data_IF_503037185526
#
_entry.id   IF_503037185526
#
_cell.length_a   1.000
_cell.length_b   1.000
_cell.length_c   1.000
_cell.angle_alpha   90.00
_cell.angle_beta   90.00
_cell.angle_gamma   90.00
#
_symmetry.space_group_name_H-M   'P 1'
#
loop_
_entity.id
_entity.type
_entity.pdbx_description
1 polymer ?
#
# COMPACT_ATOMS: atom_id res chain seq x y z
N UNK A 1 -20.80 -16.70 -29.64
CA UNK A 1 -21.80 -16.38 -31.15
C UNK A 1 -22.14 -17.96 -31.47
N UNK A 2 -21.36 -19.13 -31.47
CA UNK A 2 -21.79 -20.28 -32.39
C UNK A 2 -22.90 -20.65 -31.09
N UNK A 3 -22.94 -20.53 -29.61
CA UNK A 3 -23.82 -21.22 -28.65
C UNK A 3 -24.91 -20.44 -28.55
N UNK A 4 -24.78 -18.72 -28.54
CA UNK A 4 -26.20 -18.08 -29.46
C UNK A 4 -26.69 -18.64 -30.47
N UNK A 5 -26.33 -18.85 -31.49
CA UNK A 5 -27.04 -19.25 -32.62
C UNK A 5 -27.17 -20.51 -32.37
N UNK A 6 -26.70 -21.46 -32.01
CA UNK A 6 -27.62 -22.50 -31.34
C UNK A 6 -28.91 -22.45 -30.35
N UNK A 7 -28.65 -21.31 -29.50
CA UNK A 7 -29.92 -21.23 -28.53
C UNK A 7 -30.73 -20.44 -29.36
N UNK A 8 -30.46 -19.92 -30.35
CA UNK A 8 -31.09 -19.11 -31.19
C UNK A 8 -33.21 -19.16 -31.34
N UNK A 9 -33.79 -18.50 -30.84
CA UNK A 9 -35.40 -19.10 -31.02
C UNK A 9 -36.00 -19.65 -29.57
N UNK A 10 -36.90 -20.48 -29.68
CA UNK A 10 -38.34 -20.51 -28.50
C UNK A 10 -37.45 -21.68 -28.01
N UNK A 11 -37.59 -21.68 -26.90
CA UNK A 11 -36.84 -22.84 -26.30
C UNK A 11 -37.92 -24.19 -26.08
N UNK A 12 -37.23 -25.64 -25.94
CA UNK A 12 -38.70 -26.56 -25.70
C UNK A 12 -38.94 -26.56 -24.23
N UNK A 13 -39.82 -26.47 -24.14
CA UNK A 13 -40.73 -26.31 -22.51
C UNK A 13 -40.31 -27.27 -21.92
N UNK A 14 -39.69 -28.41 -22.58
CA UNK A 14 -39.67 -29.78 -21.89
C UNK A 14 -37.78 -30.30 -21.62
N UNK A 15 -37.23 -29.14 -21.97
CA UNK A 15 -35.69 -29.27 -21.92
C UNK A 15 -35.22 -29.07 -20.80
N UNK A 16 -34.18 -29.56 -20.57
CA UNK A 16 -33.15 -29.31 -18.65
C UNK A 16 -32.63 -27.69 -19.02
N UNK A 17 -32.82 -27.28 -20.18
CA UNK A 17 -32.15 -25.53 -20.38
C UNK A 17 -33.16 -25.05 -19.93
N UNK A 18 -34.34 -25.56 -20.12
CA UNK A 18 -35.11 -24.18 -19.24
C UNK A 18 -35.22 -24.31 -17.60
N UNK A 19 -35.21 -25.38 -17.03
CA UNK A 19 -34.84 -25.59 -15.61
C UNK A 19 -33.22 -25.41 -14.87
N UNK A 20 -32.21 -24.79 -15.86
CA UNK A 20 -30.92 -23.96 -15.09
C UNK A 20 -30.92 -22.64 -14.98
N UNK A 21 -31.55 -21.97 -15.75
CA UNK A 21 -31.94 -20.50 -16.02
C UNK A 21 -32.88 -19.92 -15.31
N UNK A 22 -32.02 -18.34 -14.90
CA UNK A 22 -32.77 -17.44 -13.78
C UNK A 22 -33.43 -16.56 -15.02
N UNK A 23 -34.51 -15.55 -14.63
CA UNK A 23 -35.04 -15.18 -15.53
C UNK A 23 -34.21 -13.79 -15.44
N UNK A 24 -34.18 -13.37 -16.65
CA UNK A 24 -33.69 -12.05 -16.88
C UNK A 24 -32.22 -12.20 -17.83
N UNK A 25 -31.36 -13.33 -17.80
CA UNK A 25 -30.20 -12.86 -18.76
C UNK A 25 -30.30 -12.64 -20.52
N UNK A 26 -31.80 -12.66 -20.57
CA UNK A 26 -31.52 -12.91 -21.96
C UNK A 26 -32.01 -11.26 -22.68
N UNK A 27 -31.07 -10.31 -22.47
CA UNK A 27 -31.08 -9.24 -23.29
C UNK A 27 -31.39 -9.22 -25.01
N UNK A 28 -30.68 -10.58 -25.65
CA UNK A 28 -30.87 -10.52 -27.47
C UNK A 28 -31.12 -11.99 -27.61
N UNK A 29 -32.20 -12.73 -26.96
CA UNK A 29 -32.78 -13.95 -27.52
C UNK A 29 -33.95 -14.05 -28.25
N UNK A 30 -34.13 -14.54 -29.53
CA UNK A 30 -35.07 -14.05 -30.08
C UNK A 30 -36.13 -15.62 -29.96
N UNK A 31 -36.67 -15.53 -28.41
CA UNK A 31 -37.72 -16.43 -28.13
C UNK A 31 -39.35 -15.85 -28.45
N UNK A 32 -39.52 -14.96 -29.20
CA UNK A 32 -40.80 -14.86 -29.74
C UNK A 32 -41.25 -15.11 -30.98
N UNK A 33 -40.19 -15.34 -31.74
CA UNK A 33 -39.85 -16.07 -33.41
C UNK A 33 -40.49 -17.23 -33.35
N UNK A 34 -41.02 -17.29 -34.23
CA UNK A 34 -41.72 -18.97 -34.74
C UNK A 34 -40.03 -19.95 -35.21
N UNK A 35 -41.02 -21.23 -35.07
CA UNK A 35 -39.54 -22.29 -34.24
C UNK A 35 -39.35 -22.68 -36.12
N UNK A 36 -39.85 -22.34 -36.88
CA UNK A 36 -39.64 -22.37 -38.49
C UNK A 36 -38.75 -21.45 -38.87
N UNK A 37 -38.56 -19.91 -38.40
CA UNK A 37 -37.88 -19.08 -38.40
C UNK A 37 -36.43 -18.97 -37.80
N UNK A 38 -36.59 -19.92 -36.57
CA UNK A 38 -35.21 -19.78 -36.06
C UNK A 38 -34.61 -21.14 -36.52
N UNK A 39 -34.96 -21.97 -37.16
CA UNK A 39 -34.20 -23.41 -37.23
C UNK A 39 -32.99 -22.88 -39.00
N UNK A 40 -33.27 -21.77 -39.44
CA UNK A 40 -32.38 -21.82 -40.45
C UNK A 40 -30.83 -21.13 -39.68
N UNK A 41 -31.31 -20.31 -38.82
CA UNK A 41 -29.95 -19.35 -37.61
C UNK A 41 -29.61 -19.96 -37.00
N UNK A 42 -30.12 -21.46 -36.29
CA UNK A 42 -29.45 -22.36 -36.05
C UNK A 42 -28.41 -23.23 -36.38
N UNK A 43 -28.95 -23.71 -37.88
CA UNK A 43 -27.96 -23.96 -38.71
C UNK A 43 -26.68 -23.17 -39.02
N UNK A 44 -26.57 -21.77 -38.60
CA UNK A 44 -25.31 -21.52 -39.02
C UNK A 44 -24.25 -21.40 -37.80
N UNK A 45 -25.16 -22.28 -36.99
CA UNK A 45 -24.13 -22.40 -35.88
C UNK A 45 -22.82 -23.65 -36.27
N UNK A 46 -23.86 -24.33 -37.00
CA UNK A 46 -22.92 -25.44 -37.76
C UNK A 46 -21.61 -25.51 -38.54
N UNK A 47 -21.63 -23.75 -39.30
CA UNK A 47 -20.14 -23.15 -39.72
C UNK A 47 -19.62 -22.14 -38.72
N UNK A 48 -19.88 -21.84 -37.67
CA UNK A 48 -19.29 -20.98 -36.68
C UNK A 48 -18.13 -21.66 -35.51
N UNK A 49 -16.93 -21.93 -35.93
CA UNK A 49 -16.47 -22.71 -35.00
C UNK A 49 -16.85 -22.91 -34.12
N UNK A 50 -16.68 -23.80 -33.15
CA UNK A 50 -17.03 -24.05 -31.76
C UNK A 50 -15.60 -23.79 -30.86
N UNK A 51 -15.66 -22.51 -30.35
CA UNK A 51 -14.52 -22.03 -30.09
C UNK A 51 -14.70 -23.01 -28.52
N UNK A 52 -15.52 -23.09 -28.15
CA UNK A 52 -15.45 -23.43 -26.12
C UNK A 52 -14.53 -24.32 -26.04
N UNK A 53 -14.05 -25.44 -26.63
CA UNK A 53 -13.09 -26.53 -26.61
C UNK A 53 -11.59 -25.86 -26.42
N UNK A 54 -11.30 -24.87 -27.46
CA UNK A 54 -10.18 -24.38 -27.91
C UNK A 54 -10.66 -23.19 -26.10
N UNK A 55 -10.77 -22.52 -26.06
CA UNK A 55 -11.48 -21.22 -25.19
C UNK A 55 -10.97 -22.44 -23.58
N UNK A 56 -11.69 -23.56 -23.10
CA UNK A 56 -11.68 -23.82 -22.17
C UNK A 56 -10.08 -24.92 -21.80
N UNK A 57 -9.77 -25.16 -23.07
CA UNK A 57 -8.33 -25.69 -23.03
C UNK A 57 -7.00 -24.53 -22.61
N UNK A 58 -7.36 -23.25 -23.15
CA UNK A 58 -6.31 -22.18 -23.29
C UNK A 58 -6.46 -21.80 -21.46
N UNK A 59 -7.57 -21.86 -21.14
CA UNK A 59 -7.83 -21.44 -19.47
C UNK A 59 -7.57 -22.35 -18.94
N UNK A 60 -7.07 -23.97 -18.72
CA UNK A 60 -7.11 -24.85 -18.02
C UNK A 60 -5.35 -24.96 -18.05
N UNK A 61 -4.49 -24.58 -19.45
CA UNK A 61 -3.25 -23.98 -19.56
C UNK A 61 -2.85 -22.96 -18.85
N UNK A 62 -3.76 -21.95 -18.84
CA UNK A 62 -3.13 -20.66 -18.06
C UNK A 62 -3.06 -20.70 -16.64
N UNK A 63 -4.46 -21.67 -16.11
CA UNK A 63 -4.41 -22.00 -14.84
C UNK A 63 -3.00 -22.69 -14.60
N UNK A 64 -2.81 -23.36 -15.09
CA UNK A 64 -1.60 -24.06 -14.79
C UNK A 64 -0.41 -23.56 -14.86
N UNK A 65 -0.22 -22.66 -15.99
CA UNK A 65 0.52 -22.00 -15.87
C UNK A 65 1.03 -20.68 -14.43
N UNK A 66 -0.23 -20.18 -14.17
CA UNK A 66 -0.29 -19.40 -13.12
C UNK A 66 -0.07 -19.83 -11.96
N UNK A 67 -0.59 -21.44 -11.66
CA UNK A 67 -0.07 -22.40 -10.69
C UNK A 67 1.18 -22.39 -10.31
N UNK A 68 2.16 -22.48 -11.81
CA UNK A 68 3.50 -23.15 -11.25
C UNK A 68 4.68 -22.36 -11.11
N UNK A 69 4.54 -22.86 -9.84
CA UNK A 69 5.84 -21.94 -9.05
C UNK A 69 7.50 -21.73 -9.55
N UNK A 70 7.52 -22.73 -10.20
CA UNK A 70 8.97 -22.60 -11.19
C UNK A 70 8.58 -22.14 -12.62
N UNK A 71 7.56 -21.97 -13.30
CA UNK A 71 7.41 -20.96 -14.14
C UNK A 71 7.13 -19.45 -13.43
N UNK A 72 6.86 -19.10 -12.26
CA UNK A 72 6.82 -17.52 -12.05
C UNK A 72 7.67 -17.10 -11.55
N UNK A 73 9.16 -18.07 -11.00
CA UNK A 73 10.34 -17.54 -10.52
C UNK A 73 10.93 -17.28 -11.99
N UNK A 74 11.35 -18.23 -12.65
CA UNK A 74 11.78 -18.44 -14.07
C UNK A 74 11.08 -16.87 -14.64
N UNK A 75 9.74 -16.51 -14.52
CA UNK A 75 9.03 -14.90 -15.46
C UNK A 75 9.41 -13.74 -14.82
N UNK A 76 9.49 -14.09 -13.55
CA UNK A 76 9.77 -13.06 -12.18
C UNK A 76 11.32 -12.20 -12.99
N UNK A 77 12.40 -13.11 -12.91
CA UNK A 77 13.70 -13.20 -13.12
C UNK A 77 13.67 -12.77 -14.34
N UNK A 78 13.57 -13.49 -15.60
CA UNK A 78 14.02 -13.68 -16.92
C UNK A 78 12.77 -12.92 -18.01
N UNK A 79 12.14 -12.60 -17.84
CA UNK A 79 10.87 -12.13 -18.44
C UNK A 79 9.87 -11.56 -17.78
N UNK A 80 10.29 -10.44 -16.76
CA UNK A 80 9.35 -9.79 -16.09
C UNK A 80 8.27 -8.93 -16.62
N UNK A 81 8.40 -8.50 -18.02
CA UNK A 81 7.59 -8.18 -18.97
C UNK A 81 6.62 -8.86 -19.44
N UNK A 82 6.86 -10.49 -19.69
CA UNK A 82 5.53 -11.13 -20.06
C UNK A 82 5.13 -11.27 -19.01
N UNK A 83 5.30 -11.42 -17.58
CA UNK A 83 4.38 -11.40 -16.39
C UNK A 83 3.19 -10.58 -16.33
N UNK A 84 3.77 -9.43 -17.23
CA UNK A 84 2.76 -7.90 -16.93
C UNK A 84 1.47 -8.51 -17.76
N UNK A 85 2.32 -9.01 -19.38
CA UNK A 85 1.12 -9.12 -19.95
C UNK A 85 0.03 -10.13 -19.42
N UNK A 86 0.79 -11.21 -19.13
CA UNK A 86 0.05 -12.18 -18.31
C UNK A 86 -1.32 -11.69 -17.45
N UNK A 87 -0.65 -10.89 -16.37
CA UNK A 87 -1.85 -9.93 -15.58
C UNK A 87 -2.60 -9.02 -15.95
N UNK A 88 -2.59 -8.25 -17.48
CA UNK A 88 -3.34 -7.63 -18.03
C UNK A 88 -4.21 -8.50 -19.07
N UNK A 89 -4.16 -9.83 -19.18
CA UNK A 89 -5.79 -10.38 -19.82
C UNK A 89 -6.94 -10.59 -18.68
N UNK A 90 -6.51 -10.63 -17.78
CA UNK A 90 -7.83 -10.33 -16.59
C UNK A 90 -8.34 -12.03 -16.53
N UNK A 91 -7.01 -12.65 -16.86
CA UNK A 91 -7.92 -14.20 -16.44
C UNK A 91 -7.94 -14.40 -14.83
N UNK A 92 -8.81 -15.46 -15.05
CA UNK A 92 -9.07 -16.09 -13.74
C UNK A 92 -8.19 -16.10 -12.85
N UNK A 93 -7.92 -15.55 -11.53
CA UNK A 93 -6.75 -15.86 -10.77
C UNK A 93 -5.78 -14.77 -11.05
N UNK A 94 -5.84 -13.71 -11.79
CA UNK A 94 -4.44 -12.84 -12.05
C UNK A 94 -4.48 -11.96 -11.00
N UNK A 95 -5.28 -12.04 -9.81
CA UNK A 95 -4.94 -11.14 -8.58
C UNK A 95 -4.21 -11.78 -7.68
N UNK A 96 -4.33 -13.14 -7.77
CA UNK A 96 -3.41 -14.08 -7.08
C UNK A 96 -2.19 -14.28 -7.83
N UNK A 97 -1.53 -14.07 -8.68
CA UNK A 97 -0.62 -14.36 -9.83
C UNK A 97 0.03 -13.04 -9.66
N UNK A 98 -0.70 -12.00 -9.71
CA UNK A 98 -0.18 -10.43 -9.36
C UNK A 98 0.82 -10.89 -8.61
N UNK A 99 0.03 -10.61 -7.09
CA UNK A 99 0.38 -10.70 -5.85
C UNK A 99 1.80 -12.15 -5.41
N UNK A 100 1.92 -12.93 -6.20
CA UNK A 100 2.91 -14.06 -6.11
C UNK A 100 3.81 -13.49 -6.91
N UNK A 101 3.84 -12.70 -7.71
CA UNK A 101 5.04 -12.09 -9.42
C UNK A 101 5.57 -11.09 -8.00
N UNK A 102 4.48 -9.91 -7.85
CA UNK A 102 5.06 -8.73 -7.11
C UNK A 102 6.06 -9.24 -5.69
N UNK A 103 5.47 -10.51 -5.05
CA UNK A 103 6.27 -10.94 -4.14
C UNK A 103 7.83 -11.57 -4.43
N UNK A 104 7.48 -12.50 -5.54
CA UNK A 104 9.01 -12.60 -6.23
C UNK A 104 10.07 -11.38 -6.92
N UNK A 105 9.03 -10.23 -7.63
CA UNK A 105 10.00 -9.05 -7.70
C UNK A 105 10.71 -8.10 -6.27
N UNK A 106 9.90 -8.53 -5.44
CA UNK A 106 10.49 -7.56 -4.31
C UNK A 106 11.46 -8.32 -3.48
N UNK A 107 11.39 -9.65 -3.81
CA UNK A 107 12.09 -10.51 -3.01
C UNK A 107 13.83 -10.49 -3.73
N UNK A 108 13.93 -10.07 -4.77
CA UNK A 108 15.19 -10.37 -5.40
C UNK A 108 15.80 -8.78 -5.93
N UNK A 109 16.80 -8.53 -5.49
CA UNK A 109 17.74 -6.90 -5.57
C UNK A 109 17.97 -6.66 -7.08
N UNK A 110 17.75 -8.09 -7.82
CA UNK A 110 18.19 -7.51 -9.24
C UNK A 110 17.01 -7.92 -10.27
N UNK A 111 16.18 -7.46 -9.47
CA UNK A 111 14.69 -7.92 -10.52
C UNK A 111 14.27 -6.54 -11.05
N UNK A 112 13.64 -6.52 -11.99
CA UNK A 112 13.05 -5.45 -12.87
C UNK A 112 12.59 -4.24 -12.00
N UNK A 113 11.64 -4.98 -11.35
CA UNK A 113 11.41 -3.59 -10.05
C UNK A 113 12.39 -2.83 -9.15
N UNK A 114 13.35 -3.35 -9.29
CA UNK A 114 14.24 -2.58 -8.12
C UNK A 114 14.72 -1.93 -9.30
N UNK A 115 15.18 -2.07 -10.15
CA UNK A 115 15.67 -1.10 -11.31
C UNK A 115 14.97 0.24 -11.46
N UNK A 116 13.83 -0.12 -12.10
CA UNK A 116 12.63 0.85 -12.24
C UNK A 116 12.48 1.66 -10.86
N UNK A 117 12.11 1.19 -9.64
CA UNK A 117 11.86 1.99 -8.44
C UNK A 117 13.46 2.79 -8.59
N UNK A 118 14.23 2.27 -8.28
CA UNK A 118 15.95 3.31 -7.90
C UNK A 118 15.79 4.24 -9.44
N UNK A 119 15.78 4.44 -10.58
CA UNK A 119 15.48 5.48 -11.53
C UNK A 119 13.84 6.21 -11.36
N UNK A 120 13.04 5.75 -10.65
CA UNK A 120 11.85 6.80 -10.96
C UNK A 120 11.77 7.12 -9.16
N UNK A 121 13.10 8.07 -8.44
CA UNK A 121 12.73 9.17 -7.71
C UNK A 121 12.47 10.67 -8.49
N UNK A 122 11.86 10.46 -9.68
CA UNK A 122 11.66 12.16 -10.03
C UNK A 122 10.17 12.44 -10.08
N UNK A 123 10.05 13.62 -9.08
CA UNK A 123 8.31 13.97 -9.11
C UNK A 123 7.97 14.70 -10.08
N UNK A 124 6.69 14.38 -10.07
CA UNK A 124 5.50 15.35 -11.50
C UNK A 124 5.03 16.32 -10.42
N UNK A 125 5.46 17.91 -10.45
CA UNK A 125 4.99 18.59 -9.42
C UNK A 125 4.72 17.84 -7.84
N UNK A 126 3.81 18.94 -7.22
CA UNK A 126 4.41 18.40 -5.30
C UNK A 126 3.59 17.16 -5.00
N UNK A 127 2.48 16.64 -5.65
CA UNK A 127 2.01 15.36 -5.60
C UNK A 127 2.58 13.56 -6.20
N UNK A 128 3.19 13.95 -7.25
CA UNK A 128 2.97 12.78 -8.22
C UNK A 128 4.46 12.47 -8.36
N UNK A 129 4.48 11.38 -9.00
CA UNK A 129 6.04 10.79 -9.06
C UNK A 129 5.49 10.64 -11.17
N UNK A 130 6.90 11.08 -11.84
CA UNK A 130 7.02 10.60 -13.21
C UNK A 130 7.01 9.34 -13.59
N UNK A 131 5.97 8.75 -14.19
CA UNK A 131 5.63 7.59 -14.68
C UNK A 131 6.07 7.55 -16.02
N UNK A 132 7.24 7.15 -16.62
CA UNK A 132 7.44 6.97 -17.81
C UNK A 132 7.02 5.76 -18.33
N UNK A 133 6.52 5.52 -19.83
CA UNK A 133 6.24 4.71 -20.66
C UNK A 133 7.51 3.01 -20.24
N UNK A 134 9.07 3.74 -20.12
CA UNK A 134 10.31 2.93 -20.40
C UNK A 134 10.01 2.23 -19.26
N UNK A 135 9.33 2.65 -17.60
CA UNK A 135 9.36 2.02 -16.66
C UNK A 135 8.09 0.87 -16.64
N UNK A 136 7.91 -0.11 -17.46
CA UNK A 136 6.74 -0.82 -17.53
C UNK A 136 5.95 -1.47 -16.44
N UNK A 137 6.87 -1.54 -15.75
CA UNK A 137 5.73 -2.38 -14.39
C UNK A 137 5.09 -1.03 -13.67
N UNK A 138 5.67 -0.30 -13.25
CA UNK A 138 5.35 0.99 -12.53
C UNK A 138 4.81 1.98 -13.29
N UNK A 139 5.04 1.96 -14.66
CA UNK A 139 3.45 2.74 -15.70
C UNK A 139 2.66 1.86 -15.38
N UNK A 140 2.64 0.59 -15.81
CA UNK A 140 1.58 -0.35 -16.43
C UNK A 140 0.93 -0.61 -14.68
N UNK A 141 1.32 -0.65 -13.56
CA UNK A 141 0.58 -0.22 -12.02
C UNK A 141 -0.17 1.05 -11.67
N UNK A 142 0.72 2.37 -12.30
CA UNK A 142 0.18 3.37 -11.04
C UNK A 142 0.18 4.66 -12.36
N UNK A 143 0.17 4.50 -13.48
CA UNK A 143 -0.24 5.44 -14.59
C UNK A 143 -1.59 5.61 -14.61
N UNK A 144 -2.21 4.37 -14.15
CA UNK A 144 -3.56 4.52 -13.71
C UNK A 144 -3.93 3.49 -12.55
N UNK A 145 -3.82 4.22 -11.58
CA UNK A 145 -3.51 3.88 -10.08
C UNK A 145 -4.70 2.59 -9.85
N UNK A 146 -5.94 2.62 -10.56
CA UNK A 146 -6.53 2.14 -10.12
C UNK A 146 -6.53 0.52 -10.61
N UNK A 147 -5.93 0.62 -11.33
CA UNK A 147 -4.90 -1.32 -11.53
C UNK A 147 -4.37 -1.37 -10.59
N UNK A 148 -3.91 -1.00 -9.76
CA UNK A 148 -3.10 -1.04 -8.59
C UNK A 148 -4.34 -1.93 -7.54
N UNK A 149 -4.94 -0.75 -7.56
CA UNK A 149 -6.15 -1.29 -6.95
C UNK A 149 -7.02 -2.41 -6.86
N UNK A 150 -7.31 -2.79 -8.32
CA UNK A 150 -8.13 -3.48 -8.51
C UNK A 150 -7.35 -5.09 -8.10
N UNK A 151 -5.73 -4.76 -8.69
CA UNK A 151 -4.72 -6.37 -8.56
C UNK A 151 -4.20 -6.21 -6.93
N UNK A 152 -4.90 -5.58 -5.78
CA UNK A 152 -4.36 -5.24 -4.77
C UNK A 152 -2.69 -5.25 -4.46
N UNK A 153 -1.89 -4.74 -5.53
CA UNK A 153 -0.67 -4.62 -5.65
C UNK A 153 0.09 -4.47 -4.62
N UNK A 154 -0.15 -3.86 -3.67
CA UNK A 154 0.61 -3.72 -1.93
C UNK A 154 0.61 -5.02 -1.26
N UNK A 155 -0.26 -6.10 -1.30
CA UNK A 155 -0.25 -7.80 -0.81
C UNK A 155 0.89 -8.03 -1.08
N UNK A 156 1.35 -8.19 -2.27
CA UNK A 156 2.83 -9.30 -2.66
C UNK A 156 3.79 -8.06 -2.18
N UNK A 157 3.97 -7.14 -2.38
CA UNK A 157 5.36 -6.48 -1.84
C UNK A 157 4.75 -6.20 -0.21
N UNK A 158 3.86 -6.29 0.57
CA UNK A 158 3.82 -6.00 2.20
C UNK A 158 3.88 -7.13 2.17
N UNK A 159 3.04 -8.43 1.91
CA UNK A 159 3.51 -9.75 2.49
C UNK A 159 4.86 -10.01 2.76
N UNK A 160 5.24 -9.73 2.00
CA UNK A 160 6.80 -10.41 1.70
C UNK A 160 8.13 -9.69 2.64
N UNK A 161 7.25 -8.35 2.61
CA UNK A 161 8.14 -7.71 3.67
C UNK A 161 7.82 -7.79 4.99
N UNK A 162 6.90 -8.23 5.47
CA UNK A 162 5.93 -8.57 6.80
C UNK A 162 6.88 -10.64 6.94
N UNK A 163 6.66 -11.07 6.29
CA UNK A 163 7.43 -12.18 6.31
C UNK A 163 9.29 -11.92 7.01
N UNK A 164 9.77 -11.27 5.51
CA UNK A 164 10.78 -10.91 5.66
C UNK A 164 11.48 -10.20 7.44
N UNK A 165 10.55 -9.71 7.93
CA UNK A 165 10.47 -9.31 9.32
C UNK A 165 10.49 -10.08 10.51
N UNK A 166 9.51 -10.94 9.95
CA UNK A 166 9.08 -12.04 10.80
C UNK A 166 10.24 -12.76 10.78
N UNK A 167 11.16 -13.40 9.72
CA UNK A 167 12.40 -14.21 9.72
C UNK A 167 12.26 -15.21 9.24
N UNK A 168 11.07 -15.14 7.98
CA UNK A 168 10.56 -16.42 7.44
C UNK A 168 11.13 -16.61 6.23
N UNK A 169 11.85 -15.07 5.41
CA UNK A 169 12.19 -15.40 4.35
C UNK A 169 14.04 -15.37 4.20
N UNK A 170 14.46 -14.79 5.25
CA UNK A 170 15.98 -14.29 5.03
C UNK A 170 16.60 -14.54 6.61
N UNK A 171 16.65 -15.26 7.46
CA UNK A 171 17.24 -15.13 8.29
C UNK A 171 18.25 -15.06 8.98
N UNK A 172 19.26 -14.61 8.66
CA UNK A 172 20.04 -13.70 8.82
C UNK A 172 20.10 -12.26 8.59
N UNK A 173 19.08 -11.77 8.20
CA UNK A 173 18.56 -10.21 7.44
C UNK A 173 18.68 -9.05 8.79
N UNK A 174 18.38 -9.96 9.94
CA UNK A 174 17.96 -9.18 11.28
C UNK A 174 19.41 -8.93 11.43
N UNK A 175 20.42 -9.58 11.16
CA UNK A 175 22.25 -9.07 11.88
C UNK A 175 22.84 -8.27 10.56
N UNK A 176 21.81 -7.93 9.88
CA UNK A 176 22.39 -6.75 8.72
C UNK A 176 21.64 -5.90 8.77
N UNK A 177 20.18 -6.03 9.42
CA UNK A 177 19.53 -4.65 9.95
C UNK A 177 19.85 -4.11 11.33
N UNK A 178 20.38 -4.86 12.56
CA UNK A 178 21.14 -4.59 13.56
C UNK A 178 23.14 -4.15 13.21
N UNK A 179 23.59 -4.77 11.94
CA UNK A 179 24.85 -3.22 11.46
C UNK A 179 24.84 -2.32 11.51
N UNK A 180 25.99 -1.70 11.41
CA UNK A 180 26.84 -0.38 11.54
C UNK A 180 25.77 -0.05 9.95
N UNK A 181 25.04 1.64 9.92
CA UNK A 181 24.56 2.03 9.22
C UNK A 181 25.28 2.99 7.95
N UNK A 182 26.88 2.82 8.00
CA UNK A 182 27.75 4.04 7.54
C UNK A 182 27.67 4.09 5.87
N UNK A 183 27.28 2.90 5.49
CA UNK A 183 27.20 2.43 3.84
C UNK A 183 25.48 2.35 3.52
N UNK A 184 24.51 3.00 4.47
CA UNK A 184 23.14 2.46 4.03
C UNK A 184 22.63 3.32 2.69
N UNK A 185 23.31 4.81 2.70
CA UNK A 185 22.93 5.38 1.57
C UNK A 185 23.34 4.41 0.23
N UNK A 186 24.39 3.81 0.15
CA UNK A 186 24.86 3.06 -1.04
C UNK A 186 24.38 1.79 -1.18
N UNK A 187 23.72 1.23 0.13
CA UNK A 187 23.10 -0.14 0.26
C UNK A 187 21.39 -0.15 -0.18
N UNK A 188 21.06 0.58 0.01
CA UNK A 188 19.49 0.64 0.12
C UNK A 188 19.04 0.52 -1.31
N UNK A 189 19.63 0.61 -1.93
CA UNK A 189 19.05 0.45 -3.04
C UNK A 189 18.87 -1.31 -4.14
N UNK A 190 19.75 -2.09 -3.09
CA UNK A 190 19.31 -3.22 -2.91
C UNK A 190 18.39 -4.30 -1.56
N UNK A 191 18.06 -3.22 -0.71
CA UNK A 191 17.16 -3.61 0.41
C UNK A 191 15.46 -3.74 0.19
N UNK A 192 15.35 -4.93 0.11
CA UNK A 192 13.37 -5.15 -0.03
C UNK A 192 13.21 -4.34 0.66
N UNK A 193 13.13 -3.49 1.91
CA UNK A 193 12.27 -3.14 3.03
C UNK A 193 12.69 -1.21 2.33
N UNK A 194 13.35 -0.78 2.05
CA UNK A 194 13.35 0.61 1.19
C UNK A 194 12.86 0.10 0.30
N UNK A 195 13.17 -0.51 -0.40
CA UNK A 195 12.38 -0.58 -2.20
C UNK A 195 11.47 -0.69 -1.84
N UNK A 196 10.86 -1.64 -0.56
CA UNK A 196 9.45 -1.72 -0.49
C UNK A 196 8.28 -0.09 -0.54
N UNK A 197 9.08 0.39 0.66
CA UNK A 197 9.06 1.63 1.16
C UNK A 197 8.47 2.52 -0.06
N UNK A 198 9.57 2.46 -1.02
CA UNK A 198 9.63 3.75 -1.84
C UNK A 198 8.54 3.09 -3.12
N UNK A 199 8.22 2.03 -3.34
CA UNK A 199 6.94 1.05 -3.96
C UNK A 199 5.31 1.63 -3.07
N UNK A 200 5.65 1.64 -1.97
CA UNK A 200 3.99 2.16 -1.47
C UNK A 200 4.45 3.47 -1.20
N UNK A 201 5.18 4.75 -1.51
CA UNK A 201 5.22 6.22 -1.58
C UNK A 201 4.66 6.22 -2.95
N UNK A 202 4.77 6.09 -4.30
CA UNK A 202 4.83 5.74 -6.09
C UNK A 202 3.04 5.57 -5.71
N UNK A 203 3.12 4.27 -4.49
CA UNK A 203 1.35 3.81 -5.01
C UNK A 203 0.77 4.79 -4.16
N UNK A 204 0.99 5.30 -3.28
CA UNK A 204 0.17 6.17 -2.63
C UNK A 204 -0.36 7.21 -3.09
N UNK A 205 1.07 7.81 -3.41
CA UNK A 205 1.07 9.08 -4.12
C UNK A 205 -0.11 9.45 -5.38
N UNK A 206 0.25 7.98 -5.98
CA UNK A 206 -0.37 7.97 -7.87
C UNK A 206 -2.11 7.96 -7.69
N UNK A 207 -2.16 7.33 -6.33
CA UNK A 207 -3.55 7.37 -5.91
C UNK A 207 -4.23 8.38 -5.63
N UNK A 208 -3.69 9.19 -4.77
CA UNK A 208 -3.83 10.57 -4.16
C UNK A 208 -4.39 11.55 -5.49
N UNK A 209 -2.98 11.87 -6.23
CA UNK A 209 -2.96 12.36 -7.67
C UNK A 209 -4.25 12.37 -8.32
N UNK A 210 -4.86 11.09 -8.48
CA UNK A 210 -5.57 10.45 -9.71
C UNK A 210 -6.97 10.46 -8.78
N UNK A 211 -7.15 10.92 -7.99
CA UNK A 211 -8.56 10.75 -7.07
C UNK A 211 -9.28 9.19 -6.99
N UNK A 212 -8.34 8.30 -6.65
CA UNK A 212 -8.46 6.68 -6.61
C UNK A 212 -9.45 6.80 -4.88
N UNK A 213 -9.93 6.16 -4.62
CA UNK A 213 -10.95 6.30 -3.43
C UNK A 213 -10.37 5.09 -2.99
N UNK A 214 -10.51 5.36 -1.40
CA UNK A 214 -9.86 4.18 -0.26
C UNK A 214 -8.24 5.21 -0.32
N UNK A 215 -7.15 4.56 0.47
CA UNK A 215 -5.79 4.60 0.90
C UNK A 215 -4.79 3.54 0.77
N UNK A 216 -5.34 2.54 -0.85
CA UNK A 216 -4.27 1.54 -0.57
C UNK A 216 -3.49 1.38 0.00
N UNK A 217 -4.20 0.43 1.19
CA UNK A 217 -3.80 -0.15 2.20
C UNK A 217 -2.19 0.33 3.14
N UNK A 218 -2.35 1.67 2.84
CA UNK A 218 -1.05 2.18 3.66
C UNK A 218 -0.76 1.99 5.00
N UNK A 219 -1.71 1.22 5.66
CA UNK A 219 -1.63 0.91 6.63
C UNK A 219 -0.69 -0.53 6.68
N UNK A 220 0.02 -0.65 5.84
CA UNK A 220 1.20 -1.84 6.07
C UNK A 220 2.46 -0.79 6.87
N UNK A 221 2.46 0.16 6.30
CA UNK A 221 3.52 0.86 7.08
C UNK A 221 3.38 0.64 8.70
N UNK A 222 2.48 0.87 9.31
CA UNK A 222 2.27 0.85 10.77
C UNK A 222 2.74 -0.46 11.33
N UNK A 223 2.49 -1.66 10.41
CA UNK A 223 2.92 -3.07 10.42
C UNK A 223 4.35 -3.27 10.80
N UNK A 224 5.14 -2.56 9.72
CA UNK A 224 6.38 -2.60 9.30
C UNK A 224 7.09 -1.71 10.69
N UNK A 225 6.39 -1.01 10.92
CA UNK A 225 7.52 -0.18 12.18
C UNK A 225 7.23 -0.74 12.95
N UNK A 226 6.02 -1.97 13.53
CA UNK A 226 5.96 -2.73 14.75
C UNK A 226 7.04 -3.62 14.76
N UNK A 227 7.38 -4.51 13.47
CA UNK A 227 8.40 -5.31 13.32
C UNK A 227 9.30 -4.88 13.54
N UNK A 228 9.70 -3.86 12.84
CA UNK A 228 11.36 -2.98 12.69
C UNK A 228 11.46 -2.77 14.26
N UNK A 229 10.79 -2.14 14.95
CA UNK A 229 10.68 -1.99 16.14
C UNK A 229 11.15 -3.58 17.37
N UNK A 230 10.39 -4.50 17.35
CA UNK A 230 10.21 -5.68 17.40
C UNK A 230 11.65 -6.57 17.54
N UNK A 231 12.20 -6.27 16.36
CA UNK A 231 13.71 -6.78 16.23
C UNK A 231 14.95 -5.97 16.42
N UNK A 232 14.43 -4.55 16.94
CA UNK A 232 15.23 -3.75 16.89
C UNK A 232 16.82 -4.19 17.74
N UNK A 233 17.85 -4.04 17.71
CA UNK A 233 19.00 -4.17 18.53
C UNK A 233 20.28 -3.24 17.89
N UNK A 234 20.34 -2.41 19.12
CA UNK A 234 21.86 -1.35 19.12
C UNK A 234 23.21 -1.69 20.32
N UNK A 235 22.68 -2.97 20.30
CA UNK A 235 23.80 -3.25 21.40
C UNK A 235 25.47 -4.09 20.89
N UNK A 236 25.17 -3.83 19.41
CA UNK A 236 25.85 -5.00 18.66
C UNK A 236 27.57 -4.11 18.97
N UNK A 237 28.81 -5.14 18.46
CA UNK A 237 30.07 -4.90 18.68
C UNK A 237 30.22 -3.67 17.92
N UNK A 238 30.85 -2.50 18.20
CA UNK A 238 31.21 -1.57 16.72
C UNK A 238 30.16 -0.57 16.49
N UNK A 239 28.97 -0.85 16.97
CA UNK A 239 27.55 0.01 17.23
C UNK A 239 27.25 1.49 18.23
N UNK A 240 28.00 2.76 17.21
CA UNK A 240 27.74 3.83 17.69
C UNK A 240 26.40 4.30 18.51
N UNK A 241 25.77 3.93 19.92
CA UNK A 241 24.56 4.25 20.09
C UNK A 241 24.37 5.48 20.27
N UNK A 242 24.73 6.95 20.39
CA UNK A 242 24.93 8.09 20.55
C UNK A 242 25.09 8.89 18.97
N UNK A 243 25.20 7.90 17.96
CA UNK A 243 24.76 8.59 16.41
C UNK A 243 23.28 8.81 16.56
N UNK A 244 23.23 9.78 15.24
CA UNK A 244 21.50 10.07 14.60
C UNK A 244 20.94 8.79 14.04
N UNK A 245 21.62 7.92 13.79
CA UNK A 245 21.07 6.50 13.48
C UNK A 245 22.18 5.44 13.93
N UNK A 246 21.77 4.53 15.12
CA UNK A 246 23.10 3.83 15.43
C UNK A 246 23.48 2.43 14.48
N UNK A 247 21.62 2.04 13.85
CA UNK A 247 21.67 0.86 12.77
C UNK A 247 20.54 0.93 11.58
N UNK A 248 21.09 0.12 11.12
CA UNK A 248 19.69 0.30 9.70
C UNK A 248 18.78 0.41 9.97
N UNK A 249 18.34 -0.44 11.19
CA UNK A 249 16.60 -0.20 11.46
C UNK A 249 16.49 1.14 11.69
N UNK A 250 17.20 1.97 12.39
CA UNK A 250 17.08 2.97 13.10
C UNK A 250 16.48 4.08 11.57
N UNK A 251 17.49 3.77 10.92
CA UNK A 251 17.74 4.82 9.48
C UNK A 251 15.91 4.13 8.36
N UNK A 252 15.75 2.98 8.38
CA UNK A 252 14.61 2.73 8.14
C UNK A 252 13.12 3.41 8.69
N UNK A 253 13.33 2.90 9.83
CA UNK A 253 12.38 3.70 10.61
C UNK A 253 12.46 5.22 10.46
N UNK A 254 13.03 5.65 9.99
CA UNK A 254 13.11 7.03 9.98
C UNK A 254 12.51 7.64 8.40
N UNK A 255 13.37 6.25 7.37
CA UNK A 255 12.72 7.19 5.93
C UNK A 255 11.13 6.52 5.79
N UNK A 256 11.17 5.38 6.87
CA UNK A 256 9.62 5.22 6.91
C UNK A 256 8.40 6.50 7.40
N UNK A 257 8.85 7.14 8.74
CA UNK A 257 7.90 7.81 9.24
C UNK A 257 7.93 8.88 8.27
N UNK A 258 8.95 9.69 7.26
CA UNK A 258 9.07 10.15 6.38
C UNK A 258 8.11 10.15 5.18
N UNK A 259 8.43 9.09 4.81
CA UNK A 259 6.76 8.96 3.99
C UNK A 259 5.40 8.85 4.45
N UNK A 260 5.03 8.10 5.59
CA UNK A 260 4.36 8.45 5.73
C UNK A 260 3.81 10.20 6.46
N UNK A 261 4.61 11.10 7.13
CA UNK A 261 4.97 11.78 7.12
C UNK A 261 4.05 12.94 5.68
N UNK A 262 4.82 12.87 4.56
CA UNK A 262 4.88 13.20 3.44
C UNK A 262 3.15 12.59 2.85
N UNK A 263 2.55 11.73 3.21
CA UNK A 263 1.33 11.43 2.79
C UNK A 263 0.38 11.82 3.43
N UNK A 264 0.95 12.57 4.89
CA UNK A 264 -0.09 13.83 5.95
C UNK A 264 -0.22 14.89 4.82
N UNK A 265 0.98 15.57 4.16
CA UNK A 265 1.07 16.67 3.83
C UNK A 265 1.08 17.09 2.21
N UNK A 266 0.27 16.08 1.64
CA UNK A 266 -0.14 15.97 0.41
C UNK A 266 -1.76 16.36 0.95
N UNK A 267 -2.27 16.58 1.76
CA UNK A 267 -3.38 17.18 1.93
C UNK A 267 -3.15 18.70 1.83
N UNK A 268 -2.23 19.91 1.78
CA UNK A 268 -1.73 20.99 1.37
C UNK A 268 -1.98 21.12 -0.35
N UNK A 269 -1.54 20.25 -0.65
CA UNK A 269 -0.55 20.05 -2.56
C UNK A 269 -2.27 19.57 -3.00
N UNK A 270 -2.93 19.00 -2.65
CA UNK A 270 -4.21 18.62 -3.27
C UNK A 270 -5.24 19.13 -4.04
N UNK A 271 -5.39 18.81 -4.89
CA UNK A 271 -7.12 19.99 -5.20
C UNK A 271 -8.37 20.21 -4.62
N UNK A 272 -8.90 21.21 -4.65
CA UNK A 272 -10.23 21.61 -3.71
C UNK A 272 -10.93 20.49 -3.92
N UNK A 273 -11.23 20.30 -4.75
CA UNK A 273 -12.25 19.00 -5.41
C UNK A 273 -11.56 17.44 -4.71
N UNK A 274 -10.35 17.64 -4.45
CA UNK A 274 -10.11 15.97 -4.63
C UNK A 274 -10.90 15.08 -3.56
N UNK A 275 -11.07 13.69 -3.72
CA UNK A 275 -11.72 13.04 -2.36
C UNK A 275 -10.95 12.88 -1.19
N UNK A 276 -9.65 13.23 -1.28
CA UNK A 276 -8.60 12.98 -0.48
C UNK A 276 -8.43 14.06 0.63
N UNK A 277 -9.26 15.36 0.36
CA UNK A 277 -9.40 16.74 0.86
C UNK A 277 -10.83 16.59 1.86
N UNK A 278 -11.59 15.32 1.70
CA UNK A 278 -12.78 15.45 2.49
C UNK A 278 -12.77 14.81 3.72
N UNK A 279 -13.02 15.42 4.72
CA UNK A 279 -12.63 15.55 6.11
C UNK A 279 -13.79 13.84 6.23
N UNK A 280 -13.54 12.70 6.36
CA UNK A 280 -13.94 11.29 6.63
C UNK A 280 -15.49 11.66 7.64
N UNK A 281 -16.23 10.84 7.86
CA UNK A 281 -17.47 11.10 8.97
C UNK A 281 -16.88 10.04 10.10
N UNK A 282 -16.01 9.20 10.17
CA UNK A 282 -15.55 8.37 10.93
C UNK A 282 -14.07 8.50 10.97
N UNK A 283 -13.74 8.60 12.26
CA UNK A 283 -12.28 8.51 12.25
C UNK A 283 -11.32 7.58 12.45
N UNK A 284 -12.18 6.18 12.99
CA UNK A 284 -11.44 5.31 13.26
C UNK A 284 -10.87 4.07 11.76
N UNK A 285 -11.83 4.83 10.35
CA UNK A 285 -11.61 4.25 9.20
C UNK A 285 -11.71 5.49 8.47
N UNK A 286 -10.67 6.27 7.75
CA UNK A 286 -10.57 7.24 7.04
C UNK A 286 -10.57 6.86 5.59
N UNK A 287 -11.21 6.78 4.76
CA UNK A 287 -11.00 6.34 3.55
C UNK A 287 -10.36 7.09 2.63
N UNK A 288 -9.41 8.64 3.11
CA UNK A 288 -9.13 9.80 2.88
C UNK A 288 -7.51 9.45 2.78
N UNK A 289 -6.33 9.38 1.87
CA UNK A 289 -4.67 8.97 2.03
C UNK A 289 -4.67 9.88 3.36
N UNK A 290 -4.44 11.31 3.20
CA UNK A 290 -4.06 12.30 4.01
C UNK A 290 -4.50 11.69 5.94
N UNK A 291 -5.62 11.28 6.14
CA UNK A 291 -5.80 11.45 7.56
C UNK A 291 -5.88 9.98 7.85
N UNK A 292 -5.79 8.87 7.10
CA UNK A 292 -5.25 7.47 7.12
C UNK A 292 -3.82 7.96 7.49
N UNK A 293 -3.04 8.10 6.62
CA UNK A 293 -1.59 8.60 6.96
C UNK A 293 -1.63 9.47 8.86
N UNK A 294 -2.12 10.23 8.89
CA UNK A 294 -2.34 11.01 10.06
C UNK A 294 -2.43 9.86 11.21
N UNK A 295 -3.36 9.02 11.25
CA UNK A 295 -3.81 7.85 11.79
C UNK A 295 -2.43 6.26 12.19
N UNK A 296 -2.21 6.42 10.90
CA UNK A 296 -0.52 5.58 11.14
C UNK A 296 0.65 6.49 11.40
N UNK A 297 0.29 7.89 11.03
CA UNK A 297 1.78 8.50 12.17
C UNK A 297 1.68 8.47 13.77
N UNK A 298 0.27 8.32 13.60
CA UNK A 298 0.19 8.21 15.72
C UNK A 298 0.23 6.81 16.29
N UNK A 299 0.12 5.98 15.13
CA UNK A 299 0.65 4.48 14.97
C UNK A 299 1.92 4.29 15.44
N UNK A 300 2.90 4.25 14.70
CA UNK A 300 4.41 4.62 14.44
C UNK A 300 5.03 5.55 15.78
N UNK A 301 4.36 6.91 16.09
CA UNK A 301 4.98 7.73 17.15
C UNK A 301 4.83 6.68 18.17
N UNK A 302 3.86 6.18 18.53
CA UNK A 302 3.41 5.13 19.86
C UNK A 302 4.51 4.09 20.04
N UNK A 303 4.21 3.60 18.70
CA UNK A 303 5.54 2.22 18.70
C UNK A 303 6.81 2.62 19.10
N UNK A 304 7.11 3.78 18.67
CA UNK A 304 8.28 4.28 19.08
C UNK A 304 8.40 4.76 20.08
N UNK A 305 7.36 6.24 20.74
CA UNK A 305 7.96 6.48 21.84
C UNK A 305 7.88 5.54 23.50
N UNK A 306 7.03 4.07 23.18
CA UNK A 306 7.05 3.52 23.87
C UNK A 306 7.61 1.93 24.36
N UNK A 307 8.50 2.14 23.45
CA UNK A 307 9.58 1.30 22.90
C UNK A 307 10.91 1.43 24.28
N UNK A 308 11.35 0.34 24.73
CA UNK A 308 12.13 0.19 25.46
C UNK A 308 13.71 -0.17 25.00
N UNK A 309 13.30 -0.60 23.37
CA UNK A 309 14.39 -0.97 22.39
C UNK A 309 15.28 -0.17 21.86
N UNK A 310 14.41 0.72 21.66
CA UNK A 310 14.67 1.90 20.42
C UNK A 310 15.69 3.21 21.16
N UNK A 311 16.60 3.22 20.60
CA UNK A 311 17.12 4.10 21.22
C UNK A 311 17.00 5.20 21.76
N UNK A 312 17.26 6.03 22.80
CA UNK A 312 16.53 7.75 22.91
C UNK A 312 16.52 8.65 22.00
N UNK A 313 17.67 8.95 21.72
CA UNK A 313 18.65 9.70 20.54
C UNK A 313 17.46 9.47 19.13
N UNK A 314 16.99 8.44 19.00
CA UNK A 314 16.66 7.69 17.43
C UNK A 314 14.90 8.18 17.80
N UNK A 315 14.41 7.92 18.84
CA UNK A 315 13.23 7.73 19.39
C UNK A 315 13.00 9.38 19.25
N UNK A 316 13.78 10.62 19.87
CA UNK A 316 14.17 11.87 19.81
C UNK A 316 14.18 12.35 18.26
N UNK A 317 14.66 12.00 17.84
CA UNK A 317 14.76 12.71 15.95
C UNK A 317 13.15 11.71 15.15
N UNK A 318 12.59 10.64 15.61
CA UNK A 318 11.80 10.43 14.65
C UNK A 318 10.64 11.27 15.30
N UNK A 319 10.15 11.61 16.76
CA UNK A 319 9.51 12.37 17.17
C UNK A 319 9.63 13.94 16.78
N UNK A 320 10.72 14.57 16.78
CA UNK A 320 11.38 15.27 16.02
C UNK A 320 10.68 16.19 14.33
N UNK A 321 10.85 14.90 14.20
CA UNK A 321 10.36 15.18 12.42
C UNK A 321 8.88 14.97 12.14
N UNK A 322 8.10 14.25 13.06
CA UNK A 322 6.78 13.83 13.17
C UNK A 322 6.42 15.05 13.55
N UNK A 323 6.32 15.52 14.96
CA UNK A 323 6.08 17.04 15.28
C UNK A 323 6.27 18.24 14.00
N UNK A 324 7.19 18.01 13.18
CA UNK A 324 7.37 19.33 12.32
C UNK A 324 6.22 19.09 11.12
N UNK A 325 5.63 18.25 11.14
CA UNK A 325 4.23 17.85 10.06
C UNK A 325 3.17 19.00 10.61
N UNK A 326 3.13 18.92 11.90
CA UNK A 326 2.11 20.15 12.65
C UNK A 326 2.21 21.23 12.07
N UNK A 327 3.82 21.77 12.68
CA UNK A 327 3.60 23.13 12.36
C UNK A 327 3.76 23.31 10.54
N UNK A 328 3.86 22.61 9.90
CA UNK A 328 4.05 22.60 8.22
C UNK A 328 2.28 22.84 7.71
N UNK A 329 1.25 22.35 9.09
CA UNK A 329 0.24 22.74 8.79
C UNK A 329 -0.03 24.50 9.49
N UNK A 330 0.03 25.33 8.57
CA UNK A 330 -0.43 27.03 9.30
C UNK A 330 -1.75 27.15 9.91
N UNK A 331 -1.89 28.26 10.66
CA UNK A 331 -3.22 28.06 10.58
C UNK A 331 -4.03 29.01 10.02
N UNK A 332 -4.97 28.73 9.07
CA UNK A 332 -5.62 29.71 8.13
C UNK A 332 -7.47 29.73 8.31
N UNK A 333 -7.50 29.50 9.38
CA UNK A 333 -8.68 29.22 9.61
C UNK A 333 -9.85 28.34 8.96
N UNK A 334 -8.77 27.66 8.32
CA UNK A 334 -9.87 26.62 6.94
C UNK A 334 -9.68 25.34 7.51
N UNK A 335 -9.55 24.68 6.09
CA UNK A 335 -8.92 23.21 5.86
C UNK A 335 -7.75 23.29 6.71
N UNK A 336 -6.77 23.77 6.26
CA UNK A 336 -5.66 23.43 7.05
C UNK A 336 -5.59 23.74 8.71
N UNK A 337 -5.95 24.27 8.97
CA UNK A 337 -6.48 24.86 10.65
C UNK A 337 -7.35 23.10 10.96
N UNK A 338 -8.09 22.92 10.70
CA UNK A 338 -8.96 21.43 10.57
C UNK A 338 -8.15 20.20 10.54
N UNK A 339 -6.95 20.06 9.40
CA UNK A 339 -6.00 19.05 9.29
C UNK A 339 -5.34 19.14 10.36
N UNK A 340 -4.33 19.91 10.92
CA UNK A 340 -3.58 20.28 11.82
C UNK A 340 -4.31 19.77 13.45
N UNK A 341 -5.37 20.24 13.52
CA UNK A 341 -5.80 19.75 14.57
C UNK A 341 -6.73 18.19 14.26
N UNK A 342 -6.73 17.58 13.08
CA UNK A 342 -6.80 16.10 13.03
C UNK A 342 -5.27 15.24 13.38
N UNK A 343 -4.51 15.84 12.66
CA UNK A 343 -3.00 15.52 12.73
C UNK A 343 -2.71 15.78 13.96
N UNK A 344 -2.94 16.57 15.13
CA UNK A 344 -2.23 16.76 16.56
C UNK A 344 -3.24 15.53 17.31
N UNK A 345 -4.79 15.34 17.16
CA UNK A 345 -5.73 13.97 17.61
C UNK A 345 -4.72 13.08 17.76
N UNK A 346 -4.33 12.73 16.29
CA UNK A 346 -4.38 11.40 15.49
C UNK A 346 -3.03 10.79 16.03
N UNK A 347 -1.96 11.83 16.47
CA UNK A 347 -0.39 11.49 17.29
C UNK A 347 -1.05 11.09 18.66
N UNK A 348 -1.69 12.15 19.37
CA UNK A 348 -2.36 12.19 20.60
C UNK A 348 -3.03 10.94 21.01
N UNK A 349 -3.96 10.18 20.30
CA UNK A 349 -4.34 8.86 20.25
C UNK A 349 -3.30 8.19 20.16
N UNK A 350 -2.53 7.70 19.78
CA UNK A 350 -1.69 6.72 19.48
C UNK A 350 -2.15 5.19 19.26
N UNK A 351 -3.05 5.42 18.28
CA UNK A 351 -3.98 4.11 17.66
C UNK A 351 -4.55 3.54 18.73
N UNK A 352 -4.17 2.07 19.13
CA UNK A 352 -4.92 1.59 20.33
C UNK A 352 -3.87 1.23 21.02
N UNK A 353 -3.15 2.22 21.95
CA UNK A 353 -2.46 1.94 22.62
C UNK A 353 -2.80 1.03 24.18
N UNK A 354 -2.66 0.56 24.55
CA UNK A 354 -3.53 -0.03 25.60
C UNK A 354 -2.96 0.88 26.78
N UNK A 355 -1.34 1.67 27.07
CA UNK A 355 -0.87 2.28 28.68
C UNK A 355 -1.19 3.92 28.06
N UNK A 356 -2.12 4.17 28.17
CA UNK A 356 -2.37 5.71 27.96
C UNK A 356 -1.75 6.72 28.54
N UNK A 357 -1.32 6.41 29.44
CA UNK A 357 -0.75 6.80 30.56
C UNK A 357 1.05 7.04 30.80
N UNK A 358 1.07 6.09 30.43
CA UNK A 358 2.77 5.71 29.93
C UNK A 358 3.26 6.30 28.80
N UNK A 359 2.18 6.35 27.95
CA UNK A 359 2.27 7.28 26.52
C UNK A 359 2.63 8.61 26.70
N UNK A 360 1.43 9.24 27.30
CA UNK A 360 1.50 10.54 27.50
C UNK A 360 2.77 11.15 28.50
N UNK A 361 3.14 10.11 29.20
CA UNK A 361 4.24 10.87 30.06
C UNK A 361 5.73 10.76 28.96
N UNK A 362 5.49 9.14 27.90
CA UNK A 362 6.80 9.36 27.40
C UNK A 362 6.70 10.18 25.93
N UNK A 363 5.27 11.04 25.84
CA UNK A 363 5.31 12.05 24.92
C UNK A 363 6.01 13.27 25.44
N UNK A 364 5.58 13.45 26.73
CA UNK A 364 6.20 14.74 27.41
C UNK A 364 7.51 14.94 27.46
N UNK A 365 7.99 13.98 27.89
CA UNK A 365 9.65 13.37 28.01
C UNK A 365 10.02 13.83 26.75
N UNK A 366 9.48 13.56 26.04
CA UNK A 366 10.39 13.39 23.79
C UNK A 366 10.35 15.15 23.70
N UNK A 367 8.89 15.83 24.16
CA UNK A 367 8.06 17.01 23.86
C UNK A 367 9.13 17.98 24.52
N UNK A 368 9.88 17.54 25.49
CA UNK A 368 10.59 18.90 26.84
C UNK A 368 12.03 18.73 26.07
N UNK A 369 12.56 17.80 25.43
CA UNK A 369 13.34 18.06 24.38
C UNK A 369 13.75 18.51 23.10
N UNK A 370 13.08 18.65 22.92
CA UNK A 370 12.43 19.14 21.65
C UNK A 370 12.55 20.65 21.26
N UNK A 371 13.53 20.70 20.40
CA UNK A 371 13.85 22.24 20.16
C UNK A 371 12.55 23.28 20.47
N UNK A 372 13.53 24.45 21.17
CA UNK A 372 12.26 25.90 21.59
C UNK A 372 11.80 26.68 20.67
N UNK A 373 12.48 26.54 19.37
CA UNK A 373 11.03 27.23 18.07
C UNK A 373 10.55 26.15 18.01
N UNK A 374 10.49 24.92 17.62
CA UNK A 374 9.51 24.22 17.09
C UNK A 374 8.20 24.15 18.19
N UNK A 375 8.26 24.15 19.11
CA UNK A 375 7.59 23.87 20.75
C UNK A 375 6.93 25.37 20.77
N UNK A 376 7.42 25.99 20.37
CA UNK A 376 6.29 27.59 20.05
C UNK A 376 5.73 27.83 19.21
N UNK A 377 5.72 26.72 18.07
CA UNK A 377 5.09 26.52 16.71
C UNK A 377 4.05 25.76 17.13
N UNK A 378 4.16 24.78 17.56
CA UNK A 378 2.91 23.89 17.96
C UNK A 378 2.78 24.39 19.72
N UNK A 379 2.55 25.19 20.33
CA UNK A 379 1.51 25.15 21.85
C UNK A 379 0.21 24.46 21.38
N UNK A 380 -0.34 24.80 20.50
CA UNK A 380 -1.91 23.61 20.56
C UNK A 380 -1.57 22.37 21.23
N UNK A 381 -0.50 21.89 20.54
CA UNK A 381 -0.20 20.61 20.67
C UNK A 381 0.02 19.87 22.33
N UNK A 382 1.07 21.08 22.66
CA UNK A 382 1.58 21.17 24.11
C UNK A 382 0.37 21.32 24.92
N UNK A 383 -0.84 22.38 24.89
CA UNK A 383 -1.84 22.24 25.53
C UNK A 383 -2.57 21.10 25.41
N UNK A 384 -2.96 20.68 24.11
CA UNK A 384 -3.69 19.27 24.46
C UNK A 384 -3.18 17.87 25.07
N UNK A 385 -1.68 17.87 24.73
CA UNK A 385 -1.51 16.74 25.52
C UNK A 385 -1.11 17.13 26.95
N UNK A 386 -1.36 18.32 27.35
CA UNK A 386 -1.53 18.28 28.72
C UNK A 386 -3.10 17.86 29.53
N UNK A 387 -3.89 18.49 28.57
CA UNK A 387 -5.39 18.15 28.91
C UNK A 387 -5.45 16.58 29.12
N UNK A 388 -4.92 16.02 28.15
CA UNK A 388 -5.33 14.44 28.05
C UNK A 388 -4.34 14.12 29.18
N UNK A 389 -3.05 14.25 29.41
CA UNK A 389 -2.86 13.84 30.50
C UNK A 389 -3.26 14.12 32.30
N UNK A 390 -4.00 15.15 32.21
CA UNK A 390 -4.89 15.02 33.30
C UNK A 390 -6.13 14.42 33.50
N UNK A 391 -6.63 14.25 31.79
CA UNK A 391 -7.92 13.33 31.88
C UNK A 391 -7.47 11.26 32.14
N UNK A 392 -6.11 11.65 31.61
CA UNK A 392 -5.88 10.18 32.20
C UNK A 392 -6.07 9.49 33.48
N UNK A 393 -4.83 10.98 34.22
CA UNK A 393 -5.09 11.09 35.83
C UNK A 393 -5.76 10.85 36.58
N UNK A 394 -7.03 11.16 36.41
CA UNK A 394 -8.53 11.38 36.68
C UNK A 394 -9.04 9.79 36.64
N UNK A 395 -8.47 9.38 35.44
CA UNK A 395 -9.52 8.02 35.69
C UNK A 395 -8.36 6.79 36.37
#
# INVERSE_FOLDING_TARGET
MHDWLEEFGPTDPNSFATLAHRPGDRRFSAETWPTWASGPIRLLACVVPHCQRSESAASDMLQMLFNSSKLLDYVAERRPYFGLALIRHQVYGAADFSERFLSRLIASPGSALYHELATNLVTDGPVAYALPIRNRLLHFLFADARHAEQLSAWKGVGGYIERLLDGEERPDYWTWLNGDQSWFEDERYRDPIFMGLVFFDIMVRSAAHQNVLGHMWLYYLRHFARRLEAGYDSSGEGIDQEAEFPVRAARLLYELAQIVKGWVELFENLPEDSVHRQFPPRRESPGSIPHAAALTLGDVLATVALSDRIDRGVAQTLNDVILRSIRDFHDDGGELSRMRGWLIQALLDGGNTADRRRYYNRLADLFADTDHFLRHEIEDYATELVNRMNEAGAA
#
